data_IF_857568300147
#
_entry.id   IF_857568300147
#
_cell.length_a   1.000
_cell.length_b   1.000
_cell.length_c   1.000
_cell.angle_alpha   90.00
_cell.angle_beta   90.00
_cell.angle_gamma   90.00
#
_symmetry.space_group_name_H-M   'P 1'
#
loop_
_entity.id
_entity.type
_entity.pdbx_description
1 polymer ?
#
# COMPACT_ATOMS: atom_id res chain seq x y z
N UNK A 1 1.02 -16.72 0.26
CA UNK A 1 1.20 -15.03 0.11
C UNK A 1 1.08 -14.34 1.15
N UNK A 2 2.23 -13.62 0.98
CA UNK A 2 2.12 -12.22 2.34
C UNK A 2 3.28 -10.99 1.87
N UNK A 3 3.19 -10.14 2.63
CA UNK A 3 3.56 -8.32 2.58
C UNK A 3 4.89 -8.63 3.26
N UNK A 4 6.30 -8.59 2.30
CA UNK A 4 7.36 -8.75 3.26
C UNK A 4 7.81 -7.72 3.69
N UNK A 5 7.76 -6.65 2.34
CA UNK A 5 8.73 -5.16 2.54
C UNK A 5 6.83 -4.63 2.41
N UNK A 6 7.17 -3.03 2.76
CA UNK A 6 6.23 -1.72 2.59
C UNK A 6 7.08 -0.52 2.50
N UNK A 7 6.54 0.17 1.66
CA UNK A 7 7.55 1.12 2.16
C UNK A 7 6.22 2.26 1.10
N UNK A 8 5.84 3.26 2.08
CA UNK A 8 5.18 4.79 1.17
C UNK A 8 6.36 5.97 1.05
N UNK A 9 6.44 6.15 -0.16
CA UNK A 9 7.16 7.57 -0.38
C UNK A 9 6.37 8.31 -1.07
N UNK A 10 6.44 9.82 -1.24
CA UNK A 10 5.78 10.31 -1.42
C UNK A 10 6.57 12.11 -1.82
N UNK A 11 5.87 12.01 -3.03
CA UNK A 11 6.53 13.37 -4.05
C UNK A 11 6.05 14.87 -3.68
N UNK A 12 6.67 15.66 -3.88
CA UNK A 12 6.06 17.32 -4.00
C UNK A 12 5.77 17.34 -5.15
N UNK A 13 3.97 18.22 -5.40
CA UNK A 13 3.57 17.96 -6.78
C UNK A 13 3.37 19.62 -6.50
N UNK A 14 3.94 20.74 -7.30
CA UNK A 14 3.88 22.50 -6.97
C UNK A 14 3.78 22.41 -5.79
N UNK A 15 3.01 23.45 -4.77
CA UNK A 15 3.48 23.97 -3.52
C UNK A 15 2.72 23.92 -3.06
N UNK A 16 1.70 22.97 -3.02
CA UNK A 16 0.48 22.75 -2.10
C UNK A 16 0.07 21.57 -2.41
N UNK A 17 0.71 20.36 -3.25
CA UNK A 17 0.09 18.87 -3.28
C UNK A 17 1.84 18.36 -3.22
N UNK A 18 0.84 17.32 -2.71
CA UNK A 18 1.69 15.77 -2.67
C UNK A 18 1.35 14.35 -3.60
N UNK A 19 2.00 13.93 -4.04
CA UNK A 19 1.65 12.80 -4.48
C UNK A 19 1.98 11.43 -3.70
N UNK A 20 1.69 10.45 -2.73
CA UNK A 20 1.95 9.49 -1.92
C UNK A 20 2.40 8.15 -3.98
N UNK A 21 3.29 7.20 -3.31
CA UNK A 21 3.53 6.18 -3.63
C UNK A 21 3.63 4.90 -3.10
N UNK A 22 3.37 3.59 -3.25
CA UNK A 22 3.31 3.15 -2.27
C UNK A 22 3.92 1.83 -3.01
N UNK A 23 5.01 0.79 -2.32
CA UNK A 23 6.04 -0.08 -2.91
C UNK A 23 5.64 -1.49 -1.68
N UNK A 24 5.09 -1.97 -2.37
CA UNK A 24 4.71 -3.53 -1.89
C UNK A 24 5.37 -4.75 -2.28
N UNK A 25 6.29 -5.35 -1.60
CA UNK A 25 6.93 -6.92 -1.85
C UNK A 25 6.38 -7.81 -1.59
N UNK A 26 5.98 -8.60 -2.28
CA UNK A 26 4.77 -10.14 -2.03
C UNK A 26 5.84 -11.27 -2.25
N UNK A 27 5.15 -12.53 -1.28
CA UNK A 27 6.24 -13.25 -1.19
C UNK A 27 5.26 -14.52 -0.96
N UNK A 28 6.32 -15.77 -0.91
CA UNK A 28 5.52 -17.17 -0.56
C UNK A 28 6.63 -17.79 0.32
N UNK A 29 6.51 -18.96 0.52
CA UNK A 29 7.28 -19.62 1.27
C UNK A 29 8.32 -20.41 0.56
N UNK A 30 8.31 -20.43 -0.74
CA UNK A 30 9.05 -20.39 -2.02
C UNK A 30 9.91 -19.04 -2.81
N UNK A 31 9.38 -17.87 -2.25
CA UNK A 31 10.37 -16.96 -2.31
C UNK A 31 9.38 -15.46 -2.79
N UNK A 32 9.70 -14.94 -4.11
CA UNK A 32 9.25 -13.82 -4.57
C UNK A 32 8.10 -14.64 -5.00
N UNK A 33 6.50 -13.15 -5.20
CA UNK A 33 5.89 -14.01 -6.16
C UNK A 33 5.70 -12.54 -6.96
N UNK A 34 5.95 -12.84 -8.48
CA UNK A 34 6.00 -12.33 -9.51
C UNK A 34 3.73 -12.57 -10.05
N UNK A 35 3.12 -11.69 -10.42
CA UNK A 35 2.20 -11.60 -11.19
C UNK A 35 1.36 -11.74 -10.14
N UNK A 36 1.26 -11.36 -9.10
CA UNK A 36 0.01 -11.06 -8.13
C UNK A 36 -0.39 -9.53 -8.42
N UNK A 37 -1.75 -9.99 -8.38
CA UNK A 37 -2.71 -8.85 -8.56
C UNK A 37 -2.73 -7.81 -7.65
N UNK A 38 -2.44 -6.75 -7.19
CA UNK A 38 -3.10 -5.59 -6.02
C UNK A 38 -3.80 -4.42 -6.42
N UNK A 39 -5.12 -4.36 -5.45
CA UNK A 39 -5.53 -3.37 -5.53
C UNK A 39 -5.92 -2.80 -4.06
N UNK A 40 -5.81 -1.26 -3.75
CA UNK A 40 -6.02 -0.75 -2.92
C UNK A 40 -7.16 0.39 -2.58
N UNK A 41 -8.03 0.54 -1.78
CA UNK A 41 -8.84 1.05 -1.65
C UNK A 41 -8.53 2.69 -0.75
N UNK A 42 -8.66 3.79 -0.91
CA UNK A 42 -8.35 4.81 -0.35
C UNK A 42 -9.34 5.73 0.22
N UNK A 43 -9.35 6.63 1.02
CA UNK A 43 -10.52 7.75 1.70
C UNK A 43 -9.64 8.76 2.48
N UNK A 44 -10.23 9.80 2.10
CA UNK A 44 -9.63 11.47 2.49
C UNK A 44 -10.02 11.71 3.40
N UNK A 45 -9.62 12.14 5.03
CA UNK A 45 -10.40 13.03 5.76
C UNK A 45 -11.60 13.80 5.48
N UNK A 46 -11.91 14.17 4.07
CA UNK A 46 -12.57 14.55 3.90
C UNK A 46 -13.86 14.18 3.01
N UNK A 47 -13.95 12.77 3.44
CA UNK A 47 -14.83 12.06 2.94
C UNK A 47 -14.72 11.55 1.17
N UNK A 48 -13.77 11.56 0.51
CA UNK A 48 -13.60 11.44 -0.89
C UNK A 48 -12.55 10.10 -0.90
N UNK A 49 -13.58 9.39 -1.61
CA UNK A 49 -12.83 7.97 -1.47
C UNK A 49 -12.72 7.15 -2.88
N UNK A 50 -11.85 6.11 -3.03
CA UNK A 50 -12.09 5.50 -4.47
C UNK A 50 -10.53 4.03 -4.55
N UNK A 51 -11.05 3.04 -5.33
CA UNK A 51 -9.72 2.41 -5.31
C UNK A 51 -8.78 2.01 -6.87
N UNK A 52 -7.47 1.81 -6.52
CA UNK A 52 -6.56 2.35 -7.27
C UNK A 52 -6.64 1.35 -8.94
N UNK A 53 -6.39 1.65 -9.74
CA UNK A 53 -6.09 0.34 -10.93
C UNK A 53 -4.98 -0.88 -10.30
N UNK A 54 -6.23 -1.75 -11.08
CA UNK A 54 -5.21 -3.45 -10.92
C UNK A 54 -3.48 -2.92 -11.28
N UNK A 55 -2.85 -3.57 -10.08
CA UNK A 55 -1.00 -3.73 -10.13
C UNK A 55 -0.95 -5.19 -10.25
N UNK A 56 -0.05 -5.50 -11.35
CA UNK A 56 0.99 -6.37 -10.97
C UNK A 56 2.29 -6.64 -10.26
N UNK A 57 2.94 -7.60 -9.59
CA UNK A 57 4.06 -7.62 -9.36
C UNK A 57 4.59 -7.58 -10.19
N UNK A 58 5.75 -7.31 -10.65
CA UNK A 58 7.21 -7.75 -11.61
C UNK A 58 8.15 -8.67 -10.87
N UNK A 59 8.80 -9.24 -11.84
CA UNK A 59 9.85 -10.30 -11.58
C UNK A 59 10.26 -10.47 -10.37
N UNK A 60 10.21 -9.50 -10.05
CA UNK A 60 11.03 -9.67 -8.64
C UNK A 60 9.99 -9.33 -7.06
N UNK A 61 8.60 -9.91 -7.56
CA UNK A 61 7.66 -10.06 -6.82
C UNK A 61 7.55 -8.49 -6.30
N UNK A 62 7.68 -7.25 -6.90
CA UNK A 62 7.13 -6.13 -6.21
C UNK A 62 6.67 -5.32 -7.05
N UNK A 63 4.95 -4.82 -6.03
CA UNK A 63 4.12 -3.77 -7.32
C UNK A 63 4.42 -2.26 -6.87
N UNK A 64 4.46 -1.36 -7.72
CA UNK A 64 4.63 -0.05 -7.18
C UNK A 64 3.35 0.85 -7.71
N UNK A 65 2.13 1.07 -6.65
CA UNK A 65 0.82 2.17 -6.93
C UNK A 65 1.17 3.19 -6.52
N UNK A 66 0.71 4.27 -7.15
CA UNK A 66 1.17 5.65 -6.86
C UNK A 66 -0.83 5.92 -7.11
N UNK A 67 -0.95 6.93 -6.14
CA UNK A 67 -2.00 7.23 -5.58
C UNK A 67 -2.26 8.45 -6.58
N UNK A 68 -3.49 9.17 -6.12
CA UNK A 68 -4.44 10.65 -6.95
C UNK A 68 -3.13 11.41 -6.28
N UNK A 69 -2.92 13.17 -6.48
CA UNK A 69 -2.78 13.93 -6.06
C UNK A 69 -3.50 14.59 -4.74
N UNK A 70 -2.95 14.67 -3.71
CA UNK A 70 -3.63 15.41 -2.69
C UNK A 70 -3.10 16.92 -2.11
N UNK A 71 -4.02 17.43 -1.28
CA UNK A 71 -3.81 18.68 -0.78
C UNK A 71 -2.18 18.11 0.72
N UNK A 72 -1.58 18.99 0.73
CA UNK A 72 -0.96 18.98 1.72
C UNK A 72 -0.92 18.61 2.86
N UNK A 73 -2.51 19.22 3.32
CA UNK A 73 -3.13 19.14 4.22
C UNK A 73 -4.09 17.94 4.56
N UNK A 74 -3.96 16.97 3.60
CA UNK A 74 -4.98 15.80 3.24
C UNK A 74 -4.58 14.80 3.72
N UNK A 75 -5.25 14.04 5.19
CA UNK A 75 -4.72 12.99 5.34
C UNK A 75 -5.63 11.41 5.08
N UNK A 76 -4.80 10.34 4.35
CA UNK A 76 -5.04 9.37 3.24
C UNK A 76 -5.20 8.10 4.03
N UNK A 77 -6.19 7.53 4.45
CA UNK A 77 -6.27 6.45 4.86
C UNK A 77 -6.57 5.01 3.94
N UNK A 78 -5.62 4.18 3.75
CA UNK A 78 -5.41 3.46 2.68
C UNK A 78 -5.82 2.11 3.21
N UNK A 79 -6.24 0.97 2.27
CA UNK A 79 -7.19 -0.40 2.84
C UNK A 79 -6.36 -1.01 1.77
N UNK A 80 -6.23 -2.79 2.07
CA UNK A 80 -6.14 -3.27 0.65
C UNK A 80 -7.72 -4.01 0.84
N UNK A 81 -7.90 -3.59 -0.34
CA UNK A 81 -9.20 -4.32 -0.97
C UNK A 81 -9.17 -6.12 -1.87
N UNK A 82 -7.64 -5.65 -2.61
CA UNK A 82 -7.41 -7.31 -3.14
C UNK A 82 -5.86 -7.53 -3.18
N UNK A 83 -5.82 -8.99 -2.60
CA UNK A 83 -4.27 -9.56 -2.89
C UNK A 83 -4.15 -10.61 -3.95
N UNK A 84 -4.30 -11.02 -4.90
CA UNK A 84 -4.59 -12.38 -5.60
C UNK A 84 -3.96 -12.63 -6.24
N UNK A 85 -3.42 -13.63 -6.56
CA UNK A 85 -2.46 -14.60 -7.56
C UNK A 85 -3.24 -16.31 -7.48
N UNK A 86 -3.32 -16.69 -8.67
CA UNK A 86 -3.29 -17.81 -9.27
C UNK A 86 -2.84 -19.39 -7.81
N UNK A 87 -3.78 -20.01 -7.61
CA UNK A 87 -2.84 -21.11 -5.85
C UNK A 87 -2.11 -20.51 -4.49
N UNK A 88 -2.35 -18.91 -4.86
CA UNK A 88 -2.12 -18.36 -3.46
C UNK A 88 -2.64 -17.92 -2.49
N UNK A 89 -3.08 -17.97 -1.43
CA UNK A 89 -4.09 -17.66 -0.78
C UNK A 89 -3.04 -16.76 0.25
N UNK A 90 -3.53 -15.59 0.30
CA UNK A 90 -3.02 -14.59 1.08
C UNK A 90 -3.60 -14.87 2.75
N UNK A 91 -2.20 -14.35 3.40
CA UNK A 91 -2.05 -14.28 5.06
C UNK A 91 -1.97 -13.24 5.65
N UNK A 92 -2.37 -12.39 5.84
CA UNK A 92 -2.55 -11.11 6.73
C UNK A 92 -1.53 -11.28 8.51
N UNK A 93 -1.70 -12.38 8.31
CA UNK A 93 -0.69 -12.71 9.90
C UNK A 93 0.82 -13.04 9.69
N UNK A 94 1.07 -13.17 8.46
CA UNK A 94 2.71 -12.84 8.08
C UNK A 94 3.13 -12.05 7.34
N UNK A 95 2.08 -10.77 7.06
CA UNK A 95 2.83 -9.68 7.05
C UNK A 95 3.55 -8.47 7.76
N UNK A 96 4.61 -8.10 7.35
CA UNK A 96 5.78 -7.21 8.10
C UNK A 96 5.02 -6.30 8.75
N UNK A 97 5.72 -6.09 9.87
CA UNK A 97 5.30 -4.84 10.87
C UNK A 97 5.44 -3.50 10.02
N UNK A 98 4.53 -2.88 10.27
CA UNK A 98 4.32 -1.55 9.99
C UNK A 98 4.33 -0.30 11.74
N UNK A 99 4.62 0.82 11.05
CA UNK A 99 4.31 2.03 12.44
C UNK A 99 3.52 0.89 13.62
N UNK A 100 4.21 1.17 14.91
CA UNK A 100 3.59 0.70 16.10
C UNK A 100 3.32 -0.90 16.17
N UNK A 101 4.27 -1.21 15.46
CA UNK A 101 4.67 -2.89 15.99
C UNK A 101 3.31 -3.52 15.30
N UNK A 102 2.77 -3.40 14.34
CA UNK A 102 1.47 -4.05 13.99
C UNK A 102 1.70 -4.69 12.64
N UNK A 103 0.78 -5.60 12.17
CA UNK A 103 0.70 -6.21 11.04
C UNK A 103 0.23 -5.38 10.35
N UNK A 104 0.89 -4.91 8.98
CA UNK A 104 -0.23 -4.19 7.94
C UNK A 104 -0.81 -4.97 7.12
N UNK A 105 -2.00 -4.52 6.79
CA UNK A 105 -3.02 -4.84 5.73
C UNK A 105 -3.87 -6.47 6.75
N UNK A 106 -3.59 -6.39 7.92
CA UNK A 106 -4.58 -7.87 8.74
C UNK A 106 -5.18 -6.83 9.60
N UNK A 107 -6.34 -8.22 10.42
CA UNK A 107 -7.31 -7.47 11.27
C UNK A 107 -6.73 -6.79 12.40
N UNK A 108 -5.29 -6.81 12.69
CA UNK A 108 -4.72 -5.91 13.93
C UNK A 108 -4.93 -4.67 13.51
N UNK A 109 -4.03 -4.36 12.18
CA UNK A 109 -3.78 -3.00 11.59
C UNK A 109 -4.59 -3.25 10.10
N UNK A 110 -5.78 -3.28 9.48
CA UNK A 110 -6.71 -3.31 8.08
C UNK A 110 -6.09 -2.20 7.51
N UNK A 111 -5.53 -0.69 8.38
CA UNK A 111 -5.30 0.50 7.58
C UNK A 111 -4.09 1.26 7.52
N UNK A 112 -3.67 1.99 6.78
CA UNK A 112 -2.92 2.57 6.61
C UNK A 112 -2.88 4.12 6.64
N UNK A 113 -2.55 4.91 7.55
CA UNK A 113 -2.67 6.67 7.22
C UNK A 113 -1.30 7.09 6.67
N UNK A 114 -1.53 7.87 5.63
CA UNK A 114 -0.38 8.58 4.87
C UNK A 114 -0.95 9.88 5.62
N UNK A 115 0.16 10.52 5.69
CA UNK A 115 -0.05 12.35 6.01
C UNK A 115 1.50 12.72 5.25
N UNK A 116 1.00 14.06 4.98
CA UNK A 116 2.45 14.37 4.68
C UNK A 116 3.51 14.80 5.70
N UNK A 117 4.41 14.47 6.03
CA UNK A 117 5.42 14.42 7.22
C UNK A 117 6.56 16.07 6.44
N UNK A 118 6.86 16.57 7.00
CA UNK A 118 7.96 17.87 6.77
C UNK A 118 8.97 17.15 6.72
N UNK A 119 9.39 17.03 5.49
CA UNK A 119 11.08 16.29 5.41
C UNK A 119 11.93 17.71 5.89
N UNK A 120 12.39 17.54 7.21
CA UNK A 120 13.58 18.10 7.85
C UNK A 120 14.69 17.46 6.93
#
# INVERSE_FOLDING_TARGET
MWIKKFKVTQKLKGTNKYQPSIKIDVFSDTGKLPGTTVTLDWITQKGRSGTTKPKTTNRKGVVKIKLKKYKLADVITVTMNQIEQTDFEYNGAKNVKYENDCRLFSTECPDITIVQSEQD
#
